data_IF_969490364368
#
_entry.id   IF_969490364368
#
_cell.length_a   1.000
_cell.length_b   1.000
_cell.length_c   1.000
_cell.angle_alpha   90.00
_cell.angle_beta   90.00
_cell.angle_gamma   90.00
#
_symmetry.space_group_name_H-M   'P 1'
#
loop_
_entity.id
_entity.type
_entity.pdbx_description
1 polymer ?
#
# COMPACT_ATOMS: atom_id res chain seq x y z
N UNK A 1 0.64 -42.35 32.33
CA UNK A 1 1.44 -41.25 31.31
C UNK A 1 0.95 -40.03 32.69
N UNK A 2 2.09 -39.71 32.77
CA UNK A 2 2.03 -37.91 34.04
C UNK A 2 1.51 -37.06 33.56
N UNK A 3 0.82 -36.35 33.94
CA UNK A 3 0.34 -35.07 33.47
C UNK A 3 1.19 -34.00 33.25
N UNK A 4 2.17 -33.95 33.50
CA UNK A 4 3.32 -33.05 33.33
C UNK A 4 4.19 -33.46 31.77
N UNK A 5 4.47 -34.68 31.83
CA UNK A 5 4.71 -35.13 30.06
C UNK A 5 3.78 -34.92 29.34
N UNK A 6 2.91 -35.05 29.31
CA UNK A 6 1.24 -34.45 28.87
C UNK A 6 1.64 -32.99 28.02
N UNK A 7 1.73 -32.41 28.96
CA UNK A 7 1.80 -30.34 29.11
C UNK A 7 3.23 -30.42 28.20
N UNK A 8 4.39 -30.85 28.62
CA UNK A 8 5.55 -30.79 27.98
C UNK A 8 5.28 -30.98 26.44
N UNK A 9 4.90 -32.18 26.17
CA UNK A 9 4.39 -32.63 24.72
C UNK A 9 3.78 -31.70 23.70
N UNK A 10 2.60 -31.15 24.31
CA UNK A 10 1.84 -30.06 24.05
C UNK A 10 2.48 -28.86 23.86
N UNK A 11 3.66 -28.17 24.85
CA UNK A 11 4.36 -26.62 24.39
C UNK A 11 5.58 -26.68 23.54
N UNK A 12 5.90 -28.51 23.35
CA UNK A 12 6.92 -29.05 22.19
C UNK A 12 6.43 -28.35 20.96
N UNK A 13 5.06 -29.32 20.77
CA UNK A 13 4.73 -28.96 19.93
C UNK A 13 3.70 -27.39 18.96
N UNK A 14 3.71 -26.74 19.92
CA UNK A 14 3.09 -25.66 19.87
C UNK A 14 4.81 -24.79 19.48
N UNK A 15 5.47 -24.40 20.10
CA UNK A 15 7.02 -23.93 19.80
C UNK A 15 7.31 -24.90 18.72
N UNK A 16 6.84 -25.74 18.44
CA UNK A 16 7.80 -26.31 16.80
C UNK A 16 6.83 -25.37 15.82
N UNK A 17 6.06 -25.62 15.79
CA UNK A 17 5.26 -24.81 14.73
C UNK A 17 5.31 -23.34 14.71
N UNK A 18 5.58 -22.14 15.98
CA UNK A 18 6.18 -21.03 15.72
C UNK A 18 7.15 -21.11 15.28
N UNK A 19 8.66 -21.86 15.78
CA UNK A 19 9.79 -22.13 14.74
C UNK A 19 9.64 -22.02 13.77
N UNK A 20 8.60 -23.12 12.81
CA UNK A 20 8.59 -22.82 11.55
C UNK A 20 7.90 -21.70 11.06
N UNK A 21 6.93 -21.18 11.93
CA UNK A 21 6.74 -20.12 10.98
C UNK A 21 7.25 -18.84 10.70
N UNK A 22 9.04 -18.64 11.24
CA UNK A 22 9.98 -17.70 11.12
C UNK A 22 11.50 -18.44 10.79
N UNK A 23 11.74 -19.74 10.15
CA UNK A 23 12.43 -19.66 9.74
C UNK A 23 14.02 -19.87 9.67
N UNK A 24 13.70 -20.17 11.44
CA UNK A 24 14.93 -20.01 12.43
C UNK A 24 15.89 -21.09 11.96
N UNK A 25 17.32 -21.19 11.64
CA UNK A 25 17.91 -22.33 11.15
C UNK A 25 17.80 -23.39 12.12
N UNK A 26 18.04 -24.72 11.43
CA UNK A 26 18.19 -25.96 12.47
C UNK A 26 18.69 -26.29 13.45
N UNK A 27 20.08 -25.26 13.55
CA UNK A 27 21.27 -25.45 14.77
C UNK A 27 21.03 -24.58 15.72
N UNK A 28 20.15 -23.82 15.88
CA UNK A 28 19.93 -22.80 16.86
C UNK A 28 18.93 -23.43 18.22
N UNK A 29 18.19 -24.42 18.01
CA UNK A 29 17.36 -25.18 19.52
C UNK A 29 18.62 -26.17 20.20
N UNK A 30 19.92 -26.76 19.97
CA UNK A 30 20.50 -27.01 20.63
C UNK A 30 21.38 -26.44 21.55
N UNK A 31 21.27 -25.06 21.22
CA UNK A 31 22.60 -24.15 21.97
C UNK A 31 21.41 -23.78 22.89
N UNK A 32 20.52 -23.07 22.84
CA UNK A 32 19.24 -22.82 23.66
C UNK A 32 19.09 -23.66 24.30
N UNK A 33 19.07 -24.40 24.22
CA UNK A 33 18.56 -25.86 25.35
C UNK A 33 19.53 -26.27 26.51
N UNK A 34 20.92 -26.10 26.15
CA UNK A 34 22.03 -26.27 26.65
C UNK A 34 22.40 -24.91 27.51
N UNK A 35 21.53 -23.79 27.19
CA UNK A 35 22.02 -22.60 27.86
C UNK A 35 20.76 -22.38 29.13
N UNK A 36 19.75 -23.32 29.17
CA UNK A 36 18.68 -22.83 30.07
C UNK A 36 18.97 -24.36 30.66
N UNK A 37 19.95 -25.28 30.52
CA UNK A 37 20.16 -26.63 31.27
C UNK A 37 20.81 -25.78 32.62
N UNK A 38 21.45 -24.90 32.50
CA UNK A 38 22.63 -24.38 33.52
C UNK A 38 21.70 -23.75 34.56
N UNK A 39 20.68 -23.23 34.72
CA UNK A 39 20.24 -22.45 35.51
C UNK A 39 19.42 -22.21 36.44
N UNK A 40 18.93 -23.12 37.28
CA UNK A 40 17.76 -24.29 37.70
C UNK A 40 16.67 -23.35 38.13
N UNK A 41 16.92 -22.14 39.09
CA UNK A 41 15.90 -20.90 39.25
C UNK A 41 15.37 -20.43 38.70
N UNK A 42 15.66 -20.03 36.76
CA UNK A 42 14.78 -19.60 36.02
C UNK A 42 13.83 -20.48 35.43
N UNK A 43 14.18 -21.63 35.95
CA UNK A 43 12.58 -22.42 35.25
C UNK A 43 11.63 -22.61 36.37
N UNK A 44 11.51 -22.21 37.55
CA UNK A 44 10.92 -21.57 38.40
C UNK A 44 10.29 -20.04 38.33
N UNK A 45 10.69 -19.25 37.78
CA UNK A 45 10.40 -17.84 36.87
C UNK A 45 9.76 -17.82 36.24
N UNK A 46 10.13 -18.91 35.06
CA UNK A 46 9.28 -18.81 33.92
C UNK A 46 8.09 -19.32 33.99
N UNK A 47 8.02 -20.66 34.85
CA UNK A 47 6.81 -21.50 35.14
C UNK A 47 5.76 -20.83 35.65
N UNK A 48 6.32 -19.74 36.95
CA UNK A 48 5.81 -18.73 37.64
C UNK A 48 5.08 -17.88 36.34
N UNK A 49 5.67 -17.10 35.85
CA UNK A 49 5.36 -16.19 35.07
C UNK A 49 4.58 -16.85 33.61
N UNK A 50 4.66 -17.96 33.20
CA UNK A 50 3.32 -18.70 32.55
C UNK A 50 2.09 -19.20 32.92
N UNK A 51 2.76 -18.85 34.44
CA UNK A 51 0.92 -19.91 34.98
C UNK A 51 0.65 -18.30 35.83
N UNK A 52 0.72 -17.09 35.58
CA UNK A 52 0.53 -15.84 35.94
C UNK A 52 -0.01 -15.30 34.12
N UNK A 53 0.23 -15.83 33.03
CA UNK A 53 -0.04 -15.33 31.88
C UNK A 53 -1.53 -15.75 31.51
N UNK A 54 -1.25 -17.28 32.09
CA UNK A 54 -2.37 -18.17 31.68
C UNK A 54 -3.69 -18.02 32.65
N UNK A 55 -3.19 -17.47 33.69
CA UNK A 55 -4.41 -17.16 34.80
C UNK A 55 -4.99 -15.42 34.34
N UNK A 56 -4.19 -14.42 34.19
CA UNK A 56 -4.57 -13.39 33.87
C UNK A 56 -5.27 -13.50 31.85
N UNK A 57 -4.85 -14.31 31.40
CA UNK A 57 -5.84 -14.50 30.26
C UNK A 57 -7.11 -15.28 30.51
N UNK A 58 -7.26 -16.39 31.49
CA UNK A 58 -8.60 -17.03 32.09
C UNK A 58 -9.19 -15.92 32.50
N UNK A 59 -8.83 -14.96 33.26
CA UNK A 59 -9.66 -13.87 33.99
C UNK A 59 -9.85 -12.53 33.14
N UNK A 60 -9.51 -12.86 31.90
CA UNK A 60 -9.33 -11.23 30.94
C UNK A 60 -10.16 -11.67 29.90
N UNK A 61 -10.29 -13.07 29.67
CA UNK A 61 -11.06 -13.57 28.49
C UNK A 61 -12.67 -13.18 28.28
N UNK A 62 -13.61 -12.89 29.16
CA UNK A 62 -14.47 -13.30 29.92
C UNK A 62 -14.99 -11.58 29.47
N UNK A 63 -13.98 -10.72 29.94
CA UNK A 63 -14.60 -9.76 30.04
C UNK A 63 -14.44 -8.44 28.75
N UNK A 64 -12.53 -9.68 28.03
CA UNK A 64 -12.74 -8.95 26.45
C UNK A 64 -14.00 -9.73 25.71
N UNK A 65 -14.48 -10.85 25.31
CA UNK A 65 -15.19 -11.43 25.23
C UNK A 65 -16.74 -10.47 25.23
N UNK A 66 -17.13 -10.06 26.71
CA UNK A 66 -18.18 -9.44 26.70
C UNK A 66 -17.87 -8.02 25.99
N UNK A 67 -16.93 -7.51 25.88
CA UNK A 67 -16.41 -6.25 25.11
C UNK A 67 -16.45 -6.16 24.04
N UNK A 68 -16.42 -8.02 23.58
CA UNK A 68 -16.41 -7.87 21.65
C UNK A 68 -17.90 -8.10 21.38
N UNK A 69 -18.37 -8.89 22.29
CA UNK A 69 -19.90 -9.70 22.14
C UNK A 69 -21.47 -8.26 22.45
N UNK A 70 -20.37 -6.90 22.71
CA UNK A 70 -21.51 -6.35 22.59
C UNK A 70 -22.05 -5.84 21.41
N UNK A 71 -23.27 -5.91 20.85
CA UNK A 71 -24.32 -5.47 19.66
C UNK A 71 -23.20 -4.31 19.37
N UNK A 72 -23.09 -4.15 18.00
CA UNK A 72 -22.54 -3.44 17.32
C UNK A 72 -23.58 -1.96 18.02
N UNK A 73 -22.88 -1.08 18.07
CA UNK A 73 -23.86 -0.05 18.21
C UNK A 73 -24.54 0.44 16.73
N UNK A 74 -25.78 1.08 16.58
CA UNK A 74 -25.82 1.21 15.00
C UNK A 74 -24.95 2.53 14.70
N UNK A 75 -24.32 2.88 13.75
CA UNK A 75 -23.55 3.43 13.06
C UNK A 75 -24.14 4.86 13.56
N UNK A 76 -23.30 5.45 14.26
CA UNK A 76 -23.75 7.02 14.87
C UNK A 76 -24.12 7.47 13.53
N UNK A 77 -25.22 8.30 13.63
CA UNK A 77 -25.69 9.23 12.64
C UNK A 77 -24.37 9.54 12.05
N UNK A 78 -23.90 9.87 10.55
CA UNK A 78 -23.08 10.65 9.80
C UNK A 78 -22.93 11.96 10.83
N UNK A 79 -21.59 12.21 11.05
CA UNK A 79 -22.18 13.49 11.51
C UNK A 79 -21.94 14.54 10.45
N UNK A 80 -22.66 15.74 10.81
CA UNK A 80 -23.40 16.70 10.05
C UNK A 80 -22.11 17.47 9.01
N UNK A 81 -21.98 16.85 8.04
CA UNK A 81 -20.53 18.01 7.35
C UNK A 81 -20.58 16.89 6.18
N UNK A 82 -19.64 16.89 4.97
CA UNK A 82 -19.41 16.41 3.80
C UNK A 82 -18.98 14.93 4.36
N UNK A 83 -19.43 14.05 3.50
CA UNK A 83 -19.35 12.64 3.79
C UNK A 83 -19.40 11.87 2.20
N UNK A 84 -18.77 10.27 2.31
CA UNK A 84 -18.66 9.67 0.73
C UNK A 84 -20.17 8.79 0.96
N UNK A 85 -20.60 8.97 -0.09
CA UNK A 85 -21.73 7.96 -0.02
C UNK A 85 -20.93 6.61 -1.48
N UNK A 86 -21.61 5.65 -1.22
CA UNK A 86 -21.46 4.26 -2.70
C UNK A 86 -22.61 5.07 -3.73
N UNK A 87 -22.00 5.52 -4.60
CA UNK A 87 -22.38 5.79 -6.02
C UNK A 87 -22.75 3.91 -6.88
N UNK A 88 -21.76 3.20 -6.66
CA UNK A 88 -21.95 2.07 -8.08
C UNK A 88 -20.74 1.22 -7.51
N UNK A 89 -21.05 0.14 -7.65
CA UNK A 89 -20.42 -1.39 -7.84
C UNK A 89 -20.48 -1.77 -8.61
N UNK A 90 -18.86 -2.50 -9.14
CA UNK A 90 -18.84 -3.39 -10.11
C UNK A 90 -17.59 -4.43 -9.68
N UNK A 91 -17.76 -5.69 -10.44
CA UNK A 91 -16.54 -6.89 -10.07
C UNK A 91 -15.72 -6.59 -10.92
N UNK A 92 -14.37 -6.33 -10.50
CA UNK A 92 -13.08 -6.52 -11.27
C UNK A 92 -12.10 -7.33 -11.07
N UNK A 93 -10.99 -7.77 -11.93
CA UNK A 93 -9.78 -8.69 -11.44
C UNK A 93 -8.72 -8.07 -11.88
N UNK A 94 -8.59 -7.03 -11.01
CA UNK A 94 -7.38 -6.17 -11.21
C UNK A 94 -7.33 -5.24 -9.54
N UNK A 95 -5.65 -4.94 -9.04
CA UNK A 95 -5.69 -3.65 -7.77
C UNK A 95 -5.12 -2.71 -8.36
N UNK A 96 -4.46 -2.53 -9.44
CA UNK A 96 -3.88 -1.31 -10.18
C UNK A 96 -4.35 -0.51 -10.80
N UNK A 97 -5.46 0.61 -10.44
CA UNK A 97 -6.07 1.75 -11.02
C UNK A 97 -5.44 2.89 -11.35
N UNK A 98 -5.93 3.60 -12.73
CA UNK A 98 -6.11 5.18 -12.40
C UNK A 98 -6.70 5.85 -13.09
N UNK A 99 -7.04 6.85 -13.15
CA UNK A 99 -8.15 7.80 -13.76
C UNK A 99 -7.51 8.98 -14.88
N UNK A 100 -8.42 9.22 -15.54
CA UNK A 100 -8.07 10.04 -16.89
C UNK A 100 -8.88 9.47 -18.32
N UNK A 101 -8.29 10.88 -19.06
CA UNK A 101 -9.22 10.79 -20.06
C UNK A 101 -10.39 9.98 -20.25
N UNK A 102 -11.54 10.56 -19.08
CA UNK A 102 -12.35 10.61 -18.72
C UNK A 102 -13.02 9.05 -18.74
N UNK A 103 -12.28 8.14 -18.30
CA UNK A 103 -12.26 6.52 -17.45
C UNK A 103 -11.57 6.27 -16.45
N UNK A 104 -11.72 5.17 -15.94
CA UNK A 104 -11.30 4.20 -14.75
C UNK A 104 -10.07 3.21 -15.43
N UNK A 105 -9.40 3.53 -15.51
CA UNK A 105 -7.97 2.25 -15.82
C UNK A 105 -7.79 1.02 -15.43
N UNK A 106 -8.00 -0.03 -14.85
CA UNK A 106 -7.50 -0.97 -14.25
C UNK A 106 -6.53 -1.85 -15.09
N UNK A 107 -5.56 -2.64 -14.21
CA UNK A 107 -5.11 -3.80 -15.18
C UNK A 107 -5.49 -4.96 -14.22
N UNK A 108 -5.72 -5.52 -14.59
CA UNK A 108 -6.13 -7.13 -14.64
C UNK A 108 -5.20 -8.33 -15.27
N UNK A 109 -5.32 -9.50 -14.94
CA UNK A 109 -4.54 -10.45 -15.80
C UNK A 109 -4.64 -10.52 -17.06
N UNK A 110 -3.56 -10.28 -17.43
CA UNK A 110 -3.42 -10.03 -19.20
C UNK A 110 -4.04 -9.32 -19.86
N UNK A 111 -5.07 -8.25 -19.38
CA UNK A 111 -5.57 -7.27 -19.86
C UNK A 111 -5.92 -5.85 -19.16
N UNK A 112 -6.28 -4.95 -20.22
CA UNK A 112 -6.10 -3.42 -19.00
C UNK A 112 -7.96 -3.50 -19.31
N UNK A 113 -8.22 -3.64 -18.34
CA UNK A 113 -9.81 -2.71 -18.35
C UNK A 113 -10.38 -1.13 -18.16
N UNK A 114 -10.80 -0.67 -19.42
CA UNK A 114 -11.65 1.12 -19.16
C UNK A 114 -13.22 0.35 -18.66
N UNK A 115 -13.24 1.60 -17.48
CA UNK A 115 -14.53 1.55 -17.02
C UNK A 115 -14.82 3.07 -17.22
N UNK A 116 -16.44 3.17 -17.75
CA UNK A 116 -17.25 4.54 -17.44
C UNK A 116 -17.70 5.10 -16.07
N UNK A 117 -17.17 6.07 -15.74
CA UNK A 117 -16.87 6.54 -14.32
C UNK A 117 -18.56 6.78 -14.33
N UNK A 118 -19.51 7.12 -15.31
CA UNK A 118 -20.84 7.43 -15.05
C UNK A 118 -21.62 5.93 -14.46
N UNK A 119 -21.37 4.96 -15.06
CA UNK A 119 -22.08 3.94 -15.14
C UNK A 119 -21.72 2.84 -14.24
N UNK A 120 -20.35 2.22 -14.08
CA UNK A 120 -19.40 2.22 -13.82
C UNK A 120 -19.39 0.51 -14.43
N UNK A 121 -19.73 0.38 -15.42
CA UNK A 121 -19.54 -0.58 -16.67
C UNK A 121 -17.68 -0.25 -17.55
N UNK A 122 -17.83 -1.87 -17.33
CA UNK A 122 -16.51 -2.08 -18.35
C UNK A 122 -16.81 -1.80 -19.97
N UNK A 123 -16.21 -0.99 -20.05
CA UNK A 123 -16.63 -0.37 -21.79
C UNK A 123 -15.58 -0.62 -22.72
N UNK A 124 -14.42 -1.11 -22.15
CA UNK A 124 -13.53 -2.01 -23.03
C UNK A 124 -12.81 -2.94 -22.18
N UNK A 125 -12.07 -3.97 -22.76
CA UNK A 125 -11.29 -5.06 -22.29
C UNK A 125 -10.43 -5.20 -23.61
N UNK A 126 -8.86 -4.73 -22.71
CA UNK A 126 -7.73 -4.21 -24.17
C UNK A 126 -6.92 -5.52 -23.54
N UNK A 127 -6.53 -6.36 -24.62
CA UNK A 127 -5.64 -7.35 -24.40
C UNK A 127 -4.29 -7.02 -24.27
N UNK A 128 -3.59 -7.17 -23.08
CA UNK A 128 -2.20 -6.92 -22.76
C UNK A 128 -1.34 -7.88 -21.97
N UNK A 129 -1.26 -8.83 -22.73
CA UNK A 129 -0.16 -10.15 -22.19
C UNK A 129 0.78 -10.05 -21.07
N UNK A 130 1.10 -10.46 -20.06
CA UNK A 130 2.13 -10.35 -18.96
C UNK A 130 1.77 -8.62 -17.99
N UNK A 131 0.67 -8.06 -18.15
CA UNK A 131 -0.03 -6.97 -17.51
C UNK A 131 -0.79 -7.82 -16.48
N UNK A 132 -0.76 -7.15 -15.07
CA UNK A 132 -1.44 -7.62 -14.18
C UNK A 132 -0.63 -8.30 -13.03
N UNK A 133 0.90 -9.03 -13.64
CA UNK A 133 1.40 -9.75 -12.58
C UNK A 133 2.18 -8.50 -11.32
N UNK A 134 2.29 -9.29 -10.18
CA UNK A 134 2.86 -7.74 -9.52
C UNK A 134 4.31 -8.06 -8.89
N UNK A 135 4.98 -6.61 -8.87
CA UNK A 135 4.07 -5.42 -8.49
C UNK A 135 3.55 -4.84 -9.86
N UNK A 136 2.93 -4.00 -10.16
CA UNK A 136 1.96 -3.21 -11.76
C UNK A 136 2.01 -2.16 -11.28
N UNK A 137 2.26 -1.14 -12.25
CA UNK A 137 1.68 0.28 -12.40
C UNK A 137 0.83 0.79 -13.23
N UNK A 138 -0.11 1.66 -13.89
CA UNK A 138 -0.75 2.25 -14.24
C UNK A 138 -1.11 4.01 -14.17
N UNK A 139 -0.35 4.78 -15.35
CA UNK A 139 -0.31 6.12 -15.71
C UNK A 139 -1.25 6.51 -16.75
N UNK A 140 -1.68 7.73 -16.47
CA UNK A 140 -2.42 8.60 -17.78
C UNK A 140 -1.16 9.72 -17.94
N UNK A 141 -1.47 10.55 -19.24
CA UNK A 141 -0.57 10.75 -19.41
C UNK A 141 0.12 11.23 -21.07
N UNK A 142 0.85 12.16 -21.06
CA UNK A 142 1.40 12.10 -22.59
C UNK A 142 0.35 12.25 -23.24
N UNK A 143 -1.09 11.64 -23.50
CA UNK A 143 -1.81 11.54 -24.92
C UNK A 143 -2.06 10.16 -24.53
N UNK A 144 -1.46 9.12 -23.41
CA UNK A 144 -1.94 7.59 -23.36
C UNK A 144 -2.53 7.33 -22.00
N UNK A 145 -2.56 6.00 -22.09
CA UNK A 145 -2.76 5.36 -20.95
C UNK A 145 -0.73 4.64 -21.02
N UNK A 146 -0.54 4.30 -20.04
CA UNK A 146 0.91 3.54 -19.68
C UNK A 146 0.47 2.41 -18.68
N UNK A 147 0.95 1.59 -19.26
CA UNK A 147 0.78 0.03 -18.08
C UNK A 147 1.97 -0.72 -17.79
N UNK A 148 2.76 -1.29 -17.00
CA UNK A 148 3.91 -1.99 -16.42
C UNK A 148 3.34 -3.48 -16.90
N UNK A 149 4.45 -3.97 -17.46
CA UNK A 149 4.34 -5.41 -17.99
C UNK A 149 5.54 -6.16 -16.70
N UNK A 150 5.12 -6.41 -15.57
CA UNK A 150 6.54 -7.45 -15.12
C UNK A 150 6.64 -9.15 -15.56
N UNK A 151 6.11 -9.24 -16.16
CA UNK A 151 5.79 -11.06 -16.57
C UNK A 151 7.40 -11.42 -17.80
N UNK A 152 7.01 -12.28 -18.11
CA UNK A 152 8.22 -13.40 -18.84
C UNK A 152 8.62 -11.68 -20.07
N UNK A 153 7.67 -11.31 -20.46
CA UNK A 153 8.30 -9.97 -21.57
C UNK A 153 8.24 -8.25 -20.48
N UNK A 154 9.11 -8.08 -20.07
CA UNK A 154 8.85 -7.10 -19.04
C UNK A 154 8.96 -5.85 -19.60
N UNK A 155 8.32 -4.87 -19.81
CA UNK A 155 7.83 -3.66 -20.27
C UNK A 155 6.35 -2.52 -19.92
N UNK A 156 6.75 -1.97 -21.04
CA UNK A 156 5.11 -0.96 -20.32
C UNK A 156 4.67 -0.74 -22.13
N UNK A 157 3.47 -0.93 -21.78
CA UNK A 157 2.12 -1.05 -23.14
C UNK A 157 1.93 0.66 -22.81
N UNK A 158 1.86 1.22 -24.49
CA UNK A 158 1.09 2.15 -24.75
C UNK A 158 -0.21 2.02 -25.20
N UNK A 159 -0.93 2.84 -24.57
CA UNK A 159 -2.55 2.63 -25.11
C UNK A 159 -3.22 3.92 -25.51
N UNK A 160 -3.89 3.60 -26.61
CA UNK A 160 -4.49 5.01 -27.02
C UNK A 160 -5.76 5.63 -26.17
N UNK A 161 -6.38 6.27 -25.28
CA UNK A 161 -7.74 6.01 -24.47
C UNK A 161 -8.41 6.35 -25.56
N UNK A 162 -8.68 6.57 -27.01
CA UNK A 162 -9.68 7.32 -27.81
C UNK A 162 -10.07 5.51 -28.48
N UNK A 163 -9.23 4.79 -28.80
CA UNK A 163 -9.34 3.62 -29.87
C UNK A 163 -9.29 2.55 -28.53
N UNK A 164 -9.19 2.70 -27.20
CA UNK A 164 -8.71 1.52 -26.69
C UNK A 164 -8.11 0.31 -27.43
N UNK A 165 -7.05 0.89 -28.06
CA UNK A 165 -6.05 -0.03 -28.83
C UNK A 165 -4.26 -0.07 -28.20
N UNK A 166 -3.31 -0.79 -28.03
CA UNK A 166 -2.18 -0.62 -27.60
C UNK A 166 -1.79 -0.51 -28.99
N UNK A 167 -1.00 0.61 -28.74
CA UNK A 167 0.03 1.39 -29.57
C UNK A 167 1.48 1.01 -30.32
N UNK A 168 1.78 0.60 -28.68
CA UNK A 168 3.30 0.28 -28.73
C UNK A 168 3.48 -0.18 -27.46
N UNK A 169 4.87 -1.37 -27.46
CA UNK A 169 4.90 -1.79 -25.76
C UNK A 169 6.78 -1.81 -26.40
N UNK A 170 7.12 -1.11 -25.37
CA UNK A 170 8.13 -0.60 -25.02
C UNK A 170 9.07 -2.19 -23.84
N UNK A 171 10.16 -2.48 -24.52
CA UNK A 171 11.24 -3.55 -23.86
C UNK A 171 11.56 -2.91 -22.41
N UNK A 172 11.36 -3.40 -21.67
CA UNK A 172 12.05 -2.71 -20.15
C UNK A 172 12.65 -4.25 -19.59
N UNK A 173 13.98 -4.46 -19.79
CA UNK A 173 15.04 -5.39 -18.80
C UNK A 173 15.30 -4.91 -17.92
N UNK A 174 15.22 -4.79 -16.24
CA UNK A 174 14.51 -6.17 -15.70
C UNK A 174 12.93 -5.67 -15.33
N UNK A 175 12.22 -5.64 -14.24
CA UNK A 175 11.03 -5.73 -14.01
C UNK A 175 10.79 -4.17 -13.55
N UNK A 176 9.79 -3.86 -14.77
CA UNK A 176 9.01 -2.80 -14.02
C UNK A 176 8.44 -2.88 -13.09
N UNK A 177 8.24 -1.96 -11.93
CA UNK A 177 7.51 -1.98 -10.58
C UNK A 177 6.20 -0.91 -10.49
N UNK A 178 6.95 0.44 -10.81
CA UNK A 178 6.03 1.31 -10.94
C UNK A 178 6.30 2.91 -12.17
N UNK A 179 5.11 3.62 -12.37
CA UNK A 179 5.10 4.42 -13.26
C UNK A 179 4.59 5.30 -13.16
N UNK A 180 5.13 6.91 -13.81
CA UNK A 180 4.20 8.06 -14.06
C UNK A 180 4.21 8.58 -14.78
N UNK A 181 3.90 9.50 -15.52
CA UNK A 181 4.04 10.75 -15.97
C UNK A 181 4.14 12.18 -15.63
N UNK A 182 5.46 12.63 -15.95
CA UNK A 182 5.67 13.80 -15.17
C UNK A 182 6.89 14.61 -16.34
N UNK A 183 7.03 15.41 -16.46
CA UNK A 183 8.00 16.33 -17.07
C UNK A 183 8.06 16.15 -18.54
N UNK A 184 6.91 15.73 -19.01
CA UNK A 184 7.42 15.47 -20.23
C UNK A 184 7.51 14.01 -21.03
N UNK A 185 7.86 13.15 -19.90
CA UNK A 185 8.07 11.67 -19.65
C UNK A 185 7.63 11.01 -19.06
N UNK A 186 7.92 9.58 -19.50
CA UNK A 186 7.18 8.49 -18.81
C UNK A 186 8.11 8.19 -17.82
N UNK A 187 8.21 7.96 -16.61
CA UNK A 187 9.22 7.15 -15.75
C UNK A 187 8.84 5.86 -15.17
N UNK A 188 9.82 5.04 -15.28
CA UNK A 188 9.17 3.54 -15.06
C UNK A 188 10.32 3.41 -13.55
N UNK A 189 10.01 2.45 -12.80
CA UNK A 189 11.44 2.51 -11.54
C UNK A 189 10.97 0.55 -11.60
N UNK A 190 12.80 0.27 -11.66
CA UNK A 190 12.67 -0.76 -12.13
C UNK A 190 13.46 -1.64 -11.33
N UNK A 191 12.98 -3.08 -10.77
CA UNK A 191 13.48 -3.96 -9.82
C UNK A 191 14.40 -4.46 -10.23
N UNK A 192 15.69 -4.58 -10.06
CA UNK A 192 16.89 -5.37 -9.86
C UNK A 192 17.20 -6.27 -8.53
N UNK A 193 18.06 -7.21 -8.58
CA UNK A 193 19.45 -7.50 -7.86
C UNK A 193 19.87 -6.57 -7.06
N UNK A 194 19.66 -6.21 -5.95
CA UNK A 194 20.73 -4.52 -5.53
C UNK A 194 19.35 -3.13 -6.02
N UNK A 195 20.62 -2.62 -6.07
CA UNK A 195 20.04 -0.70 -6.00
C UNK A 195 19.31 -0.87 -7.24
N UNK A 196 18.15 -0.58 -7.74
CA UNK A 196 17.37 -0.25 -8.61
C UNK A 196 17.45 0.51 -9.64
N UNK A 197 16.68 0.73 -10.75
CA UNK A 197 16.85 1.69 -11.42
C UNK A 197 15.39 2.70 -11.58
N UNK A 198 16.24 4.02 -12.74
CA UNK A 198 14.33 4.60 -12.86
C UNK A 198 15.14 4.88 -14.41
N UNK A 199 14.25 4.21 -15.47
CA UNK A 199 14.24 4.38 -17.09
C UNK A 199 13.32 6.24 -16.97
N UNK A 200 13.38 6.65 -18.58
CA UNK A 200 12.83 7.73 -18.95
C UNK A 200 12.44 7.05 -20.30
N UNK A 201 11.23 7.13 -20.68
CA UNK A 201 10.35 6.94 -21.94
C UNK A 201 9.65 8.53 -22.60
N UNK A 202 10.50 8.60 -23.73
CA UNK A 202 10.24 9.64 -24.68
C UNK A 202 8.36 9.64 -25.23
N UNK A 203 7.38 9.97 -24.76
CA UNK A 203 6.32 9.12 -25.26
C UNK A 203 5.90 9.72 -26.85
N UNK A 204 6.82 10.58 -27.50
CA UNK A 204 7.08 10.59 -28.71
C UNK A 204 7.59 9.75 -29.89
N UNK A 205 8.29 9.38 -29.49
CA UNK A 205 9.28 8.32 -30.07
C UNK A 205 8.66 7.42 -29.52
N UNK A 206 8.17 6.82 -28.35
CA UNK A 206 8.62 5.01 -27.43
C UNK A 206 9.54 4.37 -27.22
N UNK A 207 10.41 5.50 -26.87
CA UNK A 207 11.90 4.90 -26.83
C UNK A 207 12.50 5.46 -25.44
N UNK A 208 13.14 4.53 -24.73
CA UNK A 208 13.68 4.80 -23.46
C UNK A 208 15.09 6.14 -23.87
N UNK A 209 14.84 6.93 -23.07
CA UNK A 209 16.07 7.96 -23.45
C UNK A 209 16.89 8.12 -22.33
N UNK A 210 18.29 8.10 -22.93
CA UNK A 210 19.27 8.40 -21.99
C UNK A 210 19.88 7.28 -20.87
N UNK A 211 20.79 7.42 -19.97
CA UNK A 211 21.09 6.12 -19.15
C UNK A 211 19.88 6.39 -18.64
N UNK A 212 20.08 4.56 -17.49
CA UNK A 212 19.42 3.93 -16.53
C UNK A 212 20.08 5.29 -15.00
N UNK A 213 18.63 5.90 -14.89
CA UNK A 213 18.80 6.37 -13.20
C UNK A 213 19.11 5.38 -12.02
N UNK A 214 20.48 5.11 -11.53
CA UNK A 214 20.63 4.37 -10.28
C UNK A 214 19.72 5.03 -8.94
N UNK A 215 19.22 4.08 -8.52
CA UNK A 215 18.01 4.58 -7.27
C UNK A 215 18.06 3.43 -5.81
N UNK A 216 17.88 3.11 -5.23
CA UNK A 216 17.88 2.60 -3.49
C UNK A 216 17.03 1.30 -4.15
N UNK A 217 17.14 0.40 -3.41
CA UNK A 217 16.97 -1.29 -3.80
C UNK A 217 15.34 -1.26 -3.63
N UNK A 218 14.77 -2.14 -4.49
CA UNK A 218 13.47 -2.20 -4.61
C UNK A 218 12.28 -1.48 -4.84
N UNK A 219 12.80 -0.09 -5.56
CA UNK A 219 12.16 0.57 -5.90
C UNK A 219 10.35 0.51 -5.91
N UNK A 220 9.58 0.88 -5.82
CA UNK A 220 8.18 0.98 -5.28
C UNK A 220 7.26 1.51 -5.87
N UNK A 221 6.88 3.05 -5.64
CA UNK A 221 6.28 4.26 -6.16
C UNK A 221 7.53 4.91 -6.15
N UNK A 222 6.65 5.87 -7.35
CA UNK A 222 7.48 7.05 -7.94
C UNK A 222 6.45 8.31 -8.30
N UNK A 223 6.35 9.32 -7.62
CA UNK A 223 5.38 10.31 -7.80
C UNK A 223 6.74 11.96 -8.43
N UNK A 224 5.77 12.61 -8.25
CA UNK A 224 6.40 13.88 -8.84
C UNK A 224 5.85 15.28 -7.82
N UNK A 225 6.99 16.36 -7.59
CA UNK A 225 6.45 16.79 -6.50
C UNK A 225 7.33 17.92 -6.51
N UNK A 226 6.79 19.19 -6.57
CA UNK A 226 8.02 20.20 -6.59
C UNK A 226 9.46 20.31 -7.50
N UNK A 227 8.76 19.82 -9.18
CA UNK A 227 9.62 19.86 -9.78
C UNK A 227 10.82 18.67 -9.56
N UNK A 228 10.49 17.50 -8.57
CA UNK A 228 11.52 16.95 -8.63
C UNK A 228 10.45 15.21 -8.69
N UNK A 229 11.71 14.44 -9.05
CA UNK A 229 10.65 12.87 -8.43
C UNK A 229 11.30 12.57 -7.41
N UNK A 230 10.27 11.70 -7.06
CA UNK A 230 10.49 10.84 -5.75
C UNK A 230 10.04 9.49 -5.93
N UNK A 231 10.69 8.62 -5.61
CA UNK A 231 11.18 6.73 -5.76
C UNK A 231 11.13 6.59 -4.11
N UNK A 232 9.99 5.83 -3.81
CA UNK A 232 9.81 5.15 -2.78
C UNK A 232 11.44 3.58 -3.07
N UNK A 233 12.14 3.26 -2.05
CA UNK A 233 12.63 1.71 -1.87
C UNK A 233 12.27 1.35 -0.85
N UNK A 234 11.90 0.06 -1.10
CA UNK A 234 11.17 -1.02 -0.58
C UNK A 234 12.33 -1.86 0.37
N UNK A 235 13.51 -1.18 0.23
CA UNK A 235 14.40 -2.26 1.35
C UNK A 235 14.02 -2.37 2.73
N UNK A 236 14.42 -3.31 3.30
CA UNK A 236 14.11 -3.69 4.52
C UNK A 236 14.95 -3.40 5.38
N UNK A 237 16.32 -2.83 4.83
CA UNK A 237 17.80 -2.63 5.47
C UNK A 237 17.67 -1.22 6.25
N UNK A 238 17.82 -0.90 7.21
CA UNK A 238 17.94 -0.06 8.13
C UNK A 238 18.93 1.17 7.50
N UNK A 239 19.53 0.42 6.78
CA UNK A 239 21.15 1.16 6.55
C UNK A 239 21.09 1.59 4.85
N UNK A 240 20.12 1.27 4.06
CA UNK A 240 19.74 1.18 3.21
C UNK A 240 18.99 2.86 3.06
N UNK A 241 19.38 3.54 1.89
CA UNK A 241 17.90 5.21 1.27
C UNK A 241 16.62 4.32 0.88
N UNK A 242 15.34 4.70 1.84
CA UNK A 242 14.47 4.33 1.87
C UNK A 242 13.47 5.42 0.49
N UNK A 243 14.17 6.61 0.33
CA UNK A 243 13.97 7.59 -0.41
C UNK A 243 15.17 8.05 -1.71
N UNK A 244 14.48 8.17 -2.99
CA UNK A 244 15.59 8.81 -3.47
C UNK A 244 15.06 9.82 -4.28
N UNK A 245 15.60 10.83 -4.01
CA UNK A 245 15.19 12.18 -5.11
C UNK A 245 16.02 12.29 -6.37
N UNK A 246 15.11 12.22 -7.62
CA UNK A 246 15.63 12.49 -9.01
C UNK A 246 15.40 13.96 -9.88
N UNK A 247 15.99 14.68 -9.83
CA UNK A 247 16.22 15.90 -10.91
C UNK A 247 15.85 15.77 -12.10
N UNK A 248 14.39 15.45 -12.53
CA UNK A 248 14.28 15.08 -14.00
C UNK A 248 14.85 15.67 -15.14
N UNK A 249 15.64 16.69 -15.35
CA UNK A 249 16.38 17.52 -16.17
C UNK A 249 17.49 17.05 -16.01
N UNK A 250 18.36 16.92 -15.15
CA UNK A 250 19.77 16.58 -15.23
C UNK A 250 19.95 14.81 -14.97
N UNK A 251 18.76 14.27 -14.13
CA UNK A 251 18.71 12.81 -13.63
C UNK A 251 19.85 12.07 -12.49
N UNK A 252 20.53 13.80 -12.00
CA UNK A 252 21.05 13.34 -10.73
C UNK A 252 20.38 13.01 -9.31
N UNK A 253 21.03 12.37 -8.41
CA UNK A 253 20.16 11.19 -7.21
C UNK A 253 20.60 12.40 -5.99
N UNK A 254 19.63 12.45 -5.58
CA UNK A 254 19.61 12.66 -3.85
C UNK A 254 19.41 11.62 -3.10
N UNK A 255 19.71 10.38 -2.26
CA UNK A 255 19.42 9.71 -1.41
C UNK A 255 18.93 10.07 -0.33
N UNK A 256 17.49 10.07 0.58
CA UNK A 256 17.62 10.49 2.00
C UNK A 256 17.78 8.68 2.87
N UNK A 257 18.05 8.80 3.64
CA UNK A 257 18.24 7.61 4.68
C UNK A 257 16.72 8.18 5.96
N UNK A 258 15.37 7.43 5.64
CA UNK A 258 14.27 8.18 6.16
C UNK A 258 14.12 7.44 7.51
N UNK A 259 15.17 8.04 8.14
CA UNK A 259 15.28 7.67 10.06
C UNK A 259 14.01 8.35 10.66
N UNK A 260 13.38 9.51 9.96
CA UNK A 260 12.66 10.32 9.93
C UNK A 260 11.03 9.95 9.53
N UNK A 261 10.95 9.47 9.01
CA UNK A 261 9.38 9.19 8.18
C UNK A 261 8.47 7.47 8.14
N UNK A 262 9.19 6.76 8.60
CA UNK A 262 8.95 5.61 9.17
C UNK A 262 9.23 5.70 10.50
N UNK A 263 9.45 5.70 11.26
CA UNK A 263 10.02 4.79 12.84
C UNK A 263 10.08 3.53 12.63
N UNK A 264 10.28 3.21 14.00
CA UNK A 264 10.23 1.60 13.89
C UNK A 264 8.47 1.52 14.72
N UNK A 265 8.58 -0.10 14.90
CA UNK A 265 7.39 -0.41 15.07
C UNK A 265 7.77 -0.86 17.15
N UNK A 266 6.71 -1.23 17.96
CA UNK A 266 6.94 -1.33 19.25
C UNK A 266 8.03 -2.63 18.99
N UNK A 267 8.09 -3.46 18.36
CA UNK A 267 8.87 -4.45 18.27
C UNK A 267 10.20 -3.66 17.51
N UNK A 268 10.23 -2.58 17.30
CA UNK A 268 11.71 -2.21 16.73
C UNK A 268 11.82 -2.49 14.88
N UNK A 269 10.90 -3.20 14.16
CA UNK A 269 10.89 -3.32 12.86
C UNK A 269 11.39 -2.16 12.21
N UNK A 270 12.14 -1.39 11.20
CA UNK A 270 11.75 -0.67 10.08
C UNK A 270 10.03 -0.54 9.65
N UNK A 271 9.62 0.81 9.53
CA UNK A 271 8.75 0.77 9.07
C UNK A 271 8.77 1.16 7.53
N UNK A 272 8.38 0.77 6.67
CA UNK A 272 8.31 0.64 5.35
C UNK A 272 7.78 2.36 4.97
N UNK A 273 8.42 3.60 4.83
CA UNK A 273 7.94 4.94 4.31
C UNK A 273 7.80 4.64 2.89
N UNK A 274 6.47 4.85 2.80
CA UNK A 274 5.61 4.69 1.11
C UNK A 274 5.80 6.70 0.76
N UNK A 275 6.14 7.15 -0.17
CA UNK A 275 5.38 8.30 -0.41
C UNK A 275 4.15 7.96 -1.33
N UNK A 276 3.52 8.21 -1.44
CA UNK A 276 2.09 7.47 -1.74
C UNK A 276 1.43 8.90 -2.74
N UNK A 277 1.46 9.74 -2.32
CA UNK A 277 0.46 11.18 -2.91
C UNK A 277 1.48 12.28 -2.48
N UNK A 278 1.31 13.43 -3.60
CA UNK A 278 1.48 14.46 -3.61
C UNK A 278 0.46 15.60 -3.69
N UNK A 279 0.18 16.64 -2.85
CA UNK A 279 -0.37 17.68 -2.83
C UNK A 279 -0.70 18.85 -1.92
N UNK A 280 -1.16 19.85 -2.20
CA UNK A 280 -1.28 21.38 -1.13
C UNK A 280 0.46 20.95 -1.24
N UNK A 281 1.12 21.41 -1.73
CA UNK A 281 2.56 21.35 -1.90
C UNK A 281 3.32 20.39 -0.65
N UNK A 282 2.94 19.23 -0.57
CA UNK A 282 3.27 18.53 0.41
C UNK A 282 3.46 17.17 0.02
N UNK A 283 4.28 16.01 0.22
CA UNK A 283 4.34 14.85 0.30
C UNK A 283 3.64 14.01 1.24
N UNK A 284 2.75 12.94 1.17
CA UNK A 284 1.81 12.36 1.67
C UNK A 284 2.29 10.91 1.90
N UNK A 285 2.63 10.07 3.07
CA UNK A 285 2.71 8.90 3.39
C UNK A 285 2.34 8.64 4.45
N UNK A 286 1.64 6.89 4.81
CA UNK A 286 1.09 6.18 5.63
C UNK A 286 2.16 6.17 6.54
N UNK A 287 2.41 5.81 7.74
CA UNK A 287 2.97 5.68 8.62
C UNK A 287 1.78 4.40 9.84
N UNK A 288 2.37 4.24 10.68
CA UNK A 288 1.36 3.55 11.88
C UNK A 288 0.69 4.58 12.35
N UNK A 289 -1.03 3.74 12.21
CA UNK A 289 -1.90 4.84 12.51
C UNK A 289 -2.07 6.37 12.59
N UNK A 290 -1.15 6.81 11.78
CA UNK A 290 -0.77 8.18 11.04
C UNK A 290 -0.73 8.56 9.58
N UNK A 291 -1.26 9.31 9.01
CA UNK A 291 -1.02 9.71 7.80
C UNK A 291 0.02 10.77 8.02
N UNK A 292 1.36 10.91 7.38
CA UNK A 292 1.93 11.74 7.63
C UNK A 292 2.05 13.04 6.18
N UNK A 293 2.33 14.12 6.46
CA UNK A 293 2.93 15.31 5.70
C UNK A 293 4.33 15.39 5.48
N UNK A 294 4.90 15.73 4.55
CA UNK A 294 6.29 15.92 4.49
C UNK A 294 6.13 17.12 3.40
N UNK A 295 7.35 18.58 3.92
CA UNK A 295 7.46 19.36 3.38
C UNK A 295 8.69 18.79 2.15
N UNK A 296 8.28 18.82 0.51
CA UNK A 296 9.47 18.26 -0.36
C UNK A 296 10.55 19.32 -0.74
N UNK A 297 10.98 19.88 -0.21
CA UNK A 297 12.13 20.90 0.18
C UNK A 297 12.99 20.16 0.88
N UNK A 298 12.42 20.12 2.26
CA UNK A 298 13.45 19.89 3.38
C UNK A 298 13.52 18.27 3.47
N UNK A 299 12.61 17.64 3.47
CA UNK A 299 12.42 16.10 3.87
C UNK A 299 11.82 15.95 4.96
N UNK A 300 11.88 17.14 5.42
CA UNK A 300 10.71 17.20 7.21
C UNK A 300 9.69 16.55 7.37
N UNK A 301 8.85 15.79 8.23
CA UNK A 301 7.48 15.79 8.56
C UNK A 301 7.14 17.38 9.28
N UNK A 302 6.00 17.58 8.54
CA UNK A 302 5.17 19.11 9.26
C UNK A 302 3.68 18.58 9.72
N UNK A 303 3.28 18.01 9.61
CA UNK A 303 2.10 17.08 10.12
C UNK A 303 2.13 15.67 10.50
N UNK A 304 1.75 15.38 11.86
CA UNK A 304 1.15 13.52 11.89
C UNK A 304 -0.32 13.42 12.12
N UNK A 305 -1.19 13.18 11.25
CA UNK A 305 -2.50 13.29 11.18
C UNK A 305 -3.04 12.07 11.91
N UNK A 306 -3.38 11.89 13.13
CA UNK A 306 -4.10 10.23 13.65
C UNK A 306 -5.15 10.02 12.72
N UNK A 307 -4.82 8.61 12.07
CA UNK A 307 -5.42 7.63 11.02
C UNK A 307 -5.53 6.72 11.37
N UNK A 308 -6.25 5.69 12.24
CA UNK A 308 -6.08 4.43 12.36
C UNK A 308 -5.96 3.62 11.31
N UNK A 309 -4.85 2.62 11.06
CA UNK A 309 -5.18 1.88 10.17
C UNK A 309 -4.94 2.02 8.96
N UNK A 310 -4.23 3.59 8.88
CA UNK A 310 -4.32 3.65 7.17
C UNK A 310 -3.22 3.33 6.26
N UNK A 311 -3.16 3.04 5.67
CA UNK A 311 -1.84 1.92 4.75
C UNK A 311 -1.67 2.66 3.01
N UNK A 312 -2.18 3.27 2.59
CA UNK A 312 -2.24 4.30 1.66
C UNK A 312 -2.96 5.46 1.20
N UNK A 313 -2.71 6.52 1.01
CA UNK A 313 -3.25 7.73 0.95
C UNK A 313 -3.23 8.34 -1.24
N UNK A 314 -3.87 9.00 -1.19
CA UNK A 314 -4.03 9.73 -2.73
C UNK A 314 -4.44 11.38 -2.18
N UNK A 315 -3.92 11.88 -3.06
CA UNK A 315 -4.36 13.44 -3.36
C UNK A 315 -5.44 13.94 -4.05
N UNK A 316 -6.54 13.93 -3.89
CA UNK A 316 -7.37 14.31 -4.78
C UNK A 316 -8.56 15.22 -5.00
N UNK A 317 -9.08 16.61 -5.38
CA UNK A 317 -9.95 17.51 -5.15
C UNK A 317 -9.70 18.58 -3.84
N UNK A 318 -8.33 18.77 -3.59
CA UNK A 318 -7.45 19.45 -2.60
C UNK A 318 -7.65 18.50 -0.99
N UNK A 319 -8.26 17.71 -1.31
CA UNK A 319 -8.05 16.99 0.24
C UNK A 319 -6.66 15.52 -0.11
N UNK A 320 -6.38 15.14 0.99
CA UNK A 320 -5.42 13.65 1.61
C UNK A 320 -6.69 12.50 1.05
N UNK A 321 -6.69 11.35 0.65
CA UNK A 321 -7.62 10.47 0.81
C UNK A 321 -7.15 9.34 1.40
N UNK A 322 -7.11 9.29 2.74
CA UNK A 322 -6.75 7.46 3.36
C UNK A 322 -7.25 6.12 2.67
N UNK A 323 -6.63 5.52 2.75
CA UNK A 323 -7.48 4.16 2.62
C UNK A 323 -7.01 3.77 4.06
N UNK A 324 -8.40 3.05 4.92
CA UNK A 324 -8.14 2.60 6.31
C UNK A 324 -9.23 1.20 5.87
N UNK A 325 -8.13 0.19 6.95
CA UNK A 325 -8.49 -1.40 6.69
C UNK A 325 -8.25 -2.06 8.36
N UNK A 326 -9.35 -2.22 8.86
CA UNK A 326 -10.23 -2.75 10.22
C UNK A 326 -9.88 -4.41 10.14
N UNK A 327 -8.30 -4.87 11.08
CA UNK A 327 -8.69 -6.33 10.70
C UNK A 327 -8.87 -6.69 12.34
N UNK A 328 -9.73 -7.56 12.96
CA UNK A 328 -10.09 -8.45 12.08
C UNK A 328 -11.79 -8.65 11.40
N UNK A 329 -12.43 -6.97 11.78
CA UNK A 329 -13.82 -6.63 10.95
C UNK A 329 -13.96 -7.06 9.71
N UNK A 330 -12.90 -6.72 8.90
CA UNK A 330 -13.61 -6.86 7.44
C UNK A 330 -13.62 -6.11 6.95
N UNK A 331 -14.09 -5.01 7.46
CA UNK A 331 -14.56 -3.34 6.99
C UNK A 331 -13.64 -2.51 6.51
N UNK A 332 -13.46 -1.83 5.44
CA UNK A 332 -12.55 -0.82 5.02
C UNK A 332 -13.37 0.24 4.82
N UNK A 333 -12.71 1.69 4.94
CA UNK A 333 -13.06 3.12 4.93
C UNK A 333 -12.08 3.86 4.27
N UNK A 334 -12.73 4.79 3.82
CA UNK A 334 -11.58 6.16 3.29
C UNK A 334 -11.89 7.27 4.44
N UNK A 335 -11.05 7.85 4.49
CA UNK A 335 -11.20 9.17 4.83
C UNK A 335 -10.28 10.03 4.15
N UNK A 336 -11.05 11.85 4.58
CA UNK A 336 -10.16 13.03 3.75
C UNK A 336 -9.55 13.69 4.47
N UNK A 337 -8.80 13.88 4.71
CA UNK A 337 -7.99 15.14 5.35
C UNK A 337 -7.56 15.94 4.72
N UNK A 338 -7.97 17.41 5.37
CA UNK A 338 -7.99 18.95 4.99
C UNK A 338 -6.76 19.03 5.03
N UNK A 339 -5.90 19.53 4.69
CA UNK A 339 -4.18 20.09 4.50
C UNK A 339 -4.15 21.05 4.78
N UNK A 340 -5.03 22.23 5.35
CA UNK A 340 -5.28 23.03 5.63
C UNK A 340 -5.23 23.14 7.13
N UNK A 341 -6.53 22.24 7.96
CA UNK A 341 -6.38 22.16 9.07
C UNK A 341 -5.86 20.98 9.93
N UNK A 342 -4.71 20.31 9.10
CA UNK A 342 -4.18 18.95 9.27
C UNK A 342 -5.46 17.97 9.89
N UNK A 343 -6.67 17.96 9.74
CA UNK A 343 -7.26 16.95 10.03
C UNK A 343 -8.39 15.82 9.29
N UNK A 344 -9.02 15.25 9.84
CA UNK A 344 -10.11 14.24 9.27
C UNK A 344 -11.07 15.06 9.33
N UNK A 345 -11.57 15.73 7.46
CA UNK A 345 -12.53 16.52 7.45
C UNK A 345 -13.48 15.17 6.49
N UNK A 346 -13.59 14.18 6.22
CA UNK A 346 -14.76 13.81 5.38
C UNK A 346 -14.47 12.19 6.06
N UNK A 347 -15.54 11.56 6.27
CA UNK A 347 -15.41 10.16 6.63
C UNK A 347 -16.40 9.46 5.65
N UNK A 348 -15.59 8.18 4.92
CA UNK A 348 -16.30 7.31 3.92
C UNK A 348 -17.29 6.42 4.86
N UNK A 349 -18.09 6.03 3.89
CA UNK A 349 -19.34 5.17 4.25
C UNK A 349 -18.26 3.54 4.76
N UNK A 350 -18.64 2.73 5.72
CA UNK A 350 -17.71 1.43 5.33
C UNK A 350 -17.79 0.78 4.56
N UNK A 351 -17.03 -0.12 3.45
CA UNK A 351 -16.93 -0.89 3.06
C UNK A 351 -16.91 -2.90 3.21
N UNK A 352 -17.86 -3.42 2.91
CA UNK A 352 -17.20 -5.03 3.45
C UNK A 352 -15.85 -5.54 2.17
N UNK A 353 -15.27 -5.51 3.02
CA UNK A 353 -13.54 -5.84 2.69
C UNK A 353 -12.36 -5.18 2.97
N UNK A 354 -11.24 -5.48 2.15
CA UNK A 354 -10.22 -4.71 2.14
C UNK A 354 -9.97 -4.04 1.15
N UNK A 355 -9.77 -2.14 1.26
CA UNK A 355 -9.69 -1.89 0.18
C UNK A 355 -8.11 -2.09 -0.40
N UNK A 356 -7.89 -2.02 -1.38
CA UNK A 356 -6.67 -2.58 -2.15
C UNK A 356 -5.59 -1.43 -2.70
N UNK A 357 -6.53 -0.73 -3.78
CA UNK A 357 -5.89 0.18 -4.65
C UNK A 357 -7.20 1.49 -4.65
N UNK A 358 -6.59 3.10 -4.70
CA UNK A 358 -7.63 4.01 -5.24
C UNK A 358 -7.09 4.65 -5.99
N UNK A 359 -8.19 5.72 -6.69
CA UNK A 359 -7.59 6.80 -7.61
C UNK A 359 -8.96 7.45 -7.27
N UNK A 360 -8.61 8.99 -7.76
CA UNK A 360 -9.17 10.23 -7.97
C UNK A 360 -9.69 10.41 -9.34
N UNK A 361 -11.45 10.21 -9.61
CA UNK A 361 -11.64 10.47 -11.28
C UNK A 361 -13.09 11.48 -11.01
N UNK A 362 -12.85 12.74 -12.26
CA UNK A 362 -14.15 13.20 -12.60
C UNK A 362 -15.22 13.18 -11.45
N UNK A 363 -15.95 12.10 -11.19
CA UNK A 363 -17.16 11.93 -10.70
C UNK A 363 -17.24 11.46 -9.14
N UNK A 364 -15.26 10.95 -8.65
CA UNK A 364 -15.71 10.68 -7.29
C UNK A 364 -14.40 10.02 -7.42
N UNK A 365 -14.32 9.47 -6.04
CA UNK A 365 -12.87 8.22 -5.65
C UNK A 365 -13.89 6.62 -6.29
N UNK A 366 -12.68 5.81 -6.75
CA UNK A 366 -12.68 4.73 -7.25
C UNK A 366 -11.46 3.74 -6.13
N UNK A 367 -12.15 3.21 -5.37
CA UNK A 367 -11.12 2.01 -4.93
C UNK A 367 -11.92 0.58 -5.11
N UNK A 368 -10.75 -0.43 -5.20
CA UNK A 368 -10.79 -1.81 -5.22
C UNK A 368 -10.88 -1.91 -4.37
N UNK A 369 -11.91 -3.46 -3.68
CA UNK A 369 -12.06 -3.62 -2.53
C UNK A 369 -11.60 -5.40 -2.59
N UNK A 370 -11.07 -6.05 -1.99
CA UNK A 370 -10.86 -7.30 -1.94
C UNK A 370 -12.13 -7.36 -0.74
N UNK A 371 -13.06 -9.14 -0.60
CA UNK A 371 -14.02 -9.48 0.03
C UNK A 371 -13.42 -10.20 0.70
N UNK A 372 -13.96 -10.56 1.71
CA UNK A 372 -12.73 -11.05 3.43
C UNK A 372 -12.11 -12.26 3.09
N UNK A 373 -12.53 -12.68 1.94
CA UNK A 373 -12.09 -14.21 1.74
C UNK A 373 -11.18 -13.79 0.79
N UNK A 374 -10.48 -12.65 -0.09
CA UNK A 374 -9.73 -12.05 -1.15
C UNK A 374 -10.05 -13.23 -2.17
N UNK A 375 -11.00 -13.99 -2.44
CA UNK A 375 -11.65 -14.52 -3.55
C UNK A 375 -12.15 -13.48 -4.94
N UNK A 376 -12.43 -12.54 -4.73
CA UNK A 376 -12.79 -11.75 -5.62
C UNK A 376 -12.84 -9.99 -5.46
N UNK A 377 -12.52 -9.16 -5.85
CA UNK A 377 -12.13 -7.53 -6.35
C UNK A 377 -13.89 -7.03 -6.93
N UNK A 378 -13.77 -6.18 -5.78
CA UNK A 378 -15.05 -5.21 -6.23
C UNK A 378 -14.26 -3.64 -6.16
N UNK A 379 -15.22 -3.04 -7.69
CA UNK A 379 -14.33 -1.75 -7.61
C UNK A 379 -16.29 -1.12 -7.33
N UNK A 380 -15.34 0.04 -6.51
CA UNK A 380 -16.87 0.61 -5.62
C UNK A 380 -16.17 2.46 -5.88
N UNK A 381 -17.32 2.59 -6.41
CA UNK A 381 -17.50 4.30 -6.22
C UNK A 381 -18.14 5.07 -5.18
N UNK A 382 -17.34 6.15 -5.06
CA UNK A 382 -17.44 6.14 -3.86
C UNK A 382 -17.93 8.40 -4.00
N UNK A 383 -19.05 8.72 -3.99
CA UNK A 383 -19.16 10.16 -4.26
C UNK A 383 -19.03 10.38 -2.84
N UNK A 384 -18.70 12.51 -3.23
CA UNK A 384 -18.72 13.25 -2.00
C UNK A 384 -20.43 13.66 -2.11
N UNK A 385 -21.06 13.35 -0.84
CA UNK A 385 -22.29 14.32 -0.57
C UNK A 385 -22.17 15.20 -0.06
N UNK A 386 -22.95 16.29 -0.26
CA UNK A 386 -23.29 17.84 0.63
C UNK A 386 -23.80 17.11 1.89
N UNK A 387 -23.68 17.20 3.24
CA UNK A 387 -24.21 17.06 4.29
C UNK A 387 -25.82 17.83 4.08
N UNK A 388 -26.74 17.38 4.95
CA UNK A 388 -28.31 18.12 4.53
C UNK A 388 -27.38 19.70 5.45
N UNK A 389 -28.23 20.45 4.60
CA UNK A 389 -28.01 22.18 4.55
C UNK A 389 -28.61 22.50 5.84
#
# INVERSE_FOLDING_TARGET
MDNDQLTEARLRLALDREVAKHQLSPGAWPQLERRLRRQPWRRAAIAAGCAVMVAAAAVAAPYLWHRLSSPVASPPHPPPGPHLVIGARAHVSGLSLTAGYGAVWIIGPGVIYRVDPATARTVATIPAPGAGGQPSGIATGAGAVWATSPGRHPGVYRIDPRTNHVTSFIRLPPTPTAITVAHGRVWVAEAEEGPGIVVRIDPRTNHVSGPPIRVGTGPGEIVSAAGTLWVTNTSYSPNLPNVSRINPATGAVASTRGSSWGGTDRLGNAKISRIDAVGAGSLWTTGVNVVQRIDPATGRVTAAIPVPHAWHVIFWHGLAWALTAVAPSGVGTVVGIDPASNRVAVHGAPVRGAPMGITGGPAGLWVVFANPAHTSLELVHLVLASGPS
#
